data_IF_097652834630
#
_entry.id   IF_097652834630
#
_cell.length_a   1.000
_cell.length_b   1.000
_cell.length_c   1.000
_cell.angle_alpha   90.00
_cell.angle_beta   90.00
_cell.angle_gamma   90.00
#
_symmetry.space_group_name_H-M   'P 1'
#
loop_
_entity.id
_entity.type
_entity.pdbx_description
1 polymer ?
#
# COMPACT_ATOMS: atom_id res chain seq x y z
N UNK A 1 19.76 -13.13 20.31
CA UNK A 1 18.81 -14.14 19.83
C UNK A 1 17.98 -13.05 20.00
N UNK A 2 17.49 -12.58 18.89
CA UNK A 2 15.97 -11.93 18.85
C UNK A 2 15.28 -12.52 18.64
N UNK A 3 14.37 -13.25 19.24
CA UNK A 3 12.79 -13.20 18.86
C UNK A 3 11.79 -12.40 18.05
N UNK A 4 11.38 -13.09 17.26
CA UNK A 4 10.15 -12.39 16.68
C UNK A 4 9.09 -13.22 15.96
N UNK A 5 7.30 -12.89 16.23
CA UNK A 5 6.86 -13.20 15.81
C UNK A 5 6.47 -13.41 14.51
N UNK A 6 6.09 -14.49 14.11
CA UNK A 6 5.81 -14.60 12.76
C UNK A 6 4.30 -14.85 12.34
N UNK A 7 3.73 -14.24 11.26
CA UNK A 7 2.40 -14.12 11.21
C UNK A 7 1.68 -14.40 9.26
N UNK A 8 1.21 -15.49 9.64
CA UNK A 8 0.60 -15.77 7.80
C UNK A 8 -0.82 -15.31 7.54
N UNK A 9 -1.19 -14.28 6.54
CA UNK A 9 -2.21 -13.85 6.55
C UNK A 9 -2.76 -14.19 5.02
N UNK A 10 -3.96 -14.84 4.69
CA UNK A 10 -4.37 -14.83 3.51
C UNK A 10 -5.68 -14.67 3.86
N UNK A 11 -6.56 -13.69 3.58
CA UNK A 11 -8.07 -12.84 3.85
C UNK A 11 -8.80 -13.90 2.55
N UNK A 12 -8.54 -14.81 2.06
CA UNK A 12 -9.72 -15.08 0.54
C UNK A 12 -9.21 -16.21 -0.16
N UNK A 13 -9.94 -16.95 -0.17
CA UNK A 13 -11.27 -16.89 -0.06
C UNK A 13 -11.50 -17.41 0.63
N UNK A 14 -12.97 -16.94 1.44
CA UNK A 14 -13.42 -16.95 2.96
C UNK A 14 -13.79 -18.77 2.82
N UNK A 15 -14.07 -19.34 1.66
CA UNK A 15 -14.19 -20.98 1.99
C UNK A 15 -13.39 -21.55 -0.07
N UNK A 16 -13.55 -23.24 0.65
CA UNK A 16 -12.78 -23.60 -0.66
C UNK A 16 -13.71 -23.68 -1.54
N UNK A 17 -14.97 -22.68 -1.60
CA UNK A 17 -16.45 -23.02 -2.72
C UNK A 17 -16.43 -21.79 -3.17
N UNK A 18 -15.42 -20.61 -2.33
CA UNK A 18 -16.19 -19.63 -2.73
C UNK A 18 -15.23 -19.30 -3.56
N UNK A 19 -15.24 -18.46 -4.81
CA UNK A 19 -14.54 -17.97 -5.93
C UNK A 19 -13.32 -16.72 -5.38
N UNK A 20 -12.45 -16.45 -6.66
CA UNK A 20 -11.91 -14.97 -5.80
C UNK A 20 -12.53 -13.82 -5.62
N UNK A 21 -12.25 -12.77 -4.06
CA UNK A 21 -12.54 -11.67 -4.03
C UNK A 21 -13.08 -10.89 -4.75
N UNK A 22 -13.98 -10.33 -4.33
CA UNK A 22 -14.14 -8.66 -4.99
C UNK A 22 -13.69 -7.82 -4.73
N UNK A 23 -13.67 -6.48 -5.60
CA UNK A 23 -13.20 -5.67 -5.33
C UNK A 23 -13.74 -4.80 -3.98
N UNK A 24 -14.57 -5.14 -3.42
CA UNK A 24 -15.25 -4.57 -2.31
C UNK A 24 -14.74 -5.31 -1.07
N UNK A 25 -14.33 -6.45 -1.04
CA UNK A 25 -13.82 -7.29 -0.26
C UNK A 25 -12.65 -7.01 -0.42
N UNK A 26 -11.79 -7.23 -1.13
CA UNK A 26 -10.23 -6.39 -0.72
C UNK A 26 -10.27 -4.88 0.08
N UNK A 27 -11.20 -4.10 -0.76
CA UNK A 27 -11.30 -2.71 -0.09
C UNK A 27 -11.33 -2.90 1.23
N UNK A 28 -12.32 -3.56 2.05
CA UNK A 28 -12.76 -4.02 3.36
C UNK A 28 -10.93 -4.47 4.28
N UNK A 29 -11.20 -5.61 3.23
CA UNK A 29 -9.87 -6.09 3.86
C UNK A 29 -8.63 -5.96 4.28
N UNK A 30 -8.51 -4.50 3.44
CA UNK A 30 -6.86 -3.50 3.92
C UNK A 30 -7.33 -3.27 5.03
N UNK A 31 -8.16 -2.87 5.60
CA UNK A 31 -8.75 -1.53 6.61
C UNK A 31 -8.51 -2.63 7.84
N UNK A 32 -8.57 -4.24 7.69
CA UNK A 32 -8.25 -5.29 8.91
C UNK A 32 -6.95 -5.56 9.31
N UNK A 33 -6.05 -5.26 8.62
CA UNK A 33 -4.30 -4.91 9.17
C UNK A 33 -4.36 -4.30 10.42
N UNK A 34 -4.72 -3.34 10.72
CA UNK A 34 -4.68 -2.62 11.82
C UNK A 34 -5.35 -3.52 12.71
N UNK A 35 -6.47 -4.22 13.09
CA UNK A 35 -7.08 -4.65 13.70
C UNK A 35 -6.25 -6.10 14.14
N UNK A 36 -5.51 -6.79 13.29
CA UNK A 36 -4.94 -7.78 13.25
C UNK A 36 -3.54 -7.51 14.12
N UNK A 37 -2.83 -6.54 13.65
CA UNK A 37 -1.20 -5.90 14.08
C UNK A 37 -1.87 -5.30 15.48
N UNK A 38 -2.88 -4.40 15.92
CA UNK A 38 -2.95 -3.95 17.27
C UNK A 38 -3.13 -5.69 18.13
N UNK A 39 -4.56 -6.65 17.79
CA UNK A 39 -4.67 -7.29 18.47
C UNK A 39 -2.98 -8.06 18.82
N UNK A 40 -2.37 -8.74 17.96
CA UNK A 40 -0.98 -9.74 18.08
C UNK A 40 -0.50 -9.04 18.67
N UNK A 41 -0.34 -7.91 19.11
CA UNK A 41 0.80 -6.76 19.70
C UNK A 41 -0.18 -7.08 21.08
N UNK A 42 -1.31 -7.13 21.35
CA UNK A 42 -1.93 -7.04 22.68
C UNK A 42 -1.41 -8.50 23.29
N UNK A 43 -1.95 -9.26 22.51
CA UNK A 43 -1.22 -10.43 22.61
C UNK A 43 0.10 -11.09 23.00
N UNK A 44 1.12 -10.58 22.55
CA UNK A 44 2.53 -10.31 22.84
C UNK A 44 2.49 -9.50 24.09
N UNK A 45 1.85 -8.87 24.23
CA UNK A 45 2.28 -8.05 25.66
C UNK A 45 1.57 -8.79 26.55
N UNK A 46 0.55 -9.77 26.48
CA UNK A 46 -0.16 -10.43 27.87
C UNK A 46 0.89 -11.36 27.36
N UNK A 47 1.17 -12.37 26.99
CA UNK A 47 1.82 -13.41 27.38
C UNK A 47 3.05 -13.43 27.16
N UNK A 48 3.77 -12.67 26.33
CA UNK A 48 5.27 -12.54 26.94
C UNK A 48 5.87 -11.33 27.62
N UNK A 49 5.04 -10.87 28.06
CA UNK A 49 5.19 -9.46 29.17
C UNK A 49 6.63 -8.94 28.82
N UNK A 50 6.77 -8.81 27.37
CA UNK A 50 7.69 -7.56 26.67
C UNK A 50 7.07 -7.57 25.05
N UNK A 51 7.99 -6.44 24.51
CA UNK A 51 7.63 -6.00 23.34
C UNK A 51 8.50 -7.13 22.33
N UNK A 52 7.70 -8.07 21.11
CA UNK A 52 8.35 -8.47 20.13
C UNK A 52 8.17 -7.99 18.80
N UNK A 53 9.32 -8.17 18.19
CA UNK A 53 9.07 -7.41 16.53
C UNK A 53 7.75 -8.30 15.71
N UNK A 54 7.03 -7.91 15.23
CA UNK A 54 6.19 -8.76 14.72
C UNK A 54 6.95 -8.73 12.94
N UNK A 55 6.91 -9.63 12.34
CA UNK A 55 7.03 -10.13 11.73
C UNK A 55 5.90 -10.53 10.53
N UNK A 56 4.95 -10.08 9.14
CA UNK A 56 4.39 -10.78 8.45
C UNK A 56 5.32 -11.97 7.70
N UNK A 57 5.26 -12.86 8.01
CA UNK A 57 6.53 -13.78 6.98
C UNK A 57 5.60 -14.22 5.89
N UNK A 58 4.40 -14.33 5.26
CA UNK A 58 3.76 -14.39 4.38
C UNK A 58 2.36 -13.68 4.27
N UNK A 59 2.07 -12.69 3.09
CA UNK A 59 1.05 -12.32 2.94
C UNK A 59 0.50 -12.58 1.52
N UNK A 60 -0.57 -12.66 1.35
CA UNK A 60 -0.99 -12.38 -0.10
C UNK A 60 -2.70 -11.83 -0.34
N UNK A 61 -3.48 -11.13 -1.34
CA UNK A 61 -5.22 -11.29 -1.38
C UNK A 61 -5.63 -12.36 -0.94
N UNK A 62 -4.98 -13.44 -1.68
CA UNK A 62 -5.76 -14.56 -1.63
C UNK A 62 -4.45 -15.84 -1.57
N UNK A 63 -5.33 -17.04 -1.57
CA UNK A 63 -4.68 -18.19 -1.63
C UNK A 63 -4.91 -18.67 -2.79
N UNK A 64 -5.89 -18.42 -3.94
CA UNK A 64 -6.23 -18.69 -4.79
C UNK A 64 -5.31 -18.59 -5.94
N UNK A 65 -5.37 -19.52 -6.94
CA UNK A 65 -4.82 -19.27 -8.26
C UNK A 65 -4.88 -18.35 -9.16
N UNK A 66 -6.09 -18.01 -9.18
CA UNK A 66 -7.23 -17.30 -10.18
C UNK A 66 -6.61 -16.09 -10.51
N UNK A 67 -6.63 -16.21 -12.01
CA UNK A 67 -6.01 -15.02 -13.26
C UNK A 67 -6.87 -14.39 -13.94
N UNK A 68 -6.75 -13.28 -13.78
CA UNK A 68 -7.56 -12.51 -15.14
C UNK A 68 -8.40 -11.61 -14.38
N UNK A 69 -9.02 -12.17 -13.29
CA UNK A 69 -10.50 -11.11 -12.69
C UNK A 69 -10.07 -9.93 -12.12
N UNK A 70 -11.25 -9.20 -12.09
CA UNK A 70 -10.92 -7.66 -11.83
C UNK A 70 -10.18 -7.52 -9.87
N UNK A 71 -10.06 -8.32 -9.22
CA UNK A 71 -9.28 -8.56 -8.04
C UNK A 71 -8.63 -9.65 -7.70
N UNK A 72 -8.04 -10.23 -8.87
CA UNK A 72 -7.20 -11.65 -8.32
C UNK A 72 -6.26 -10.66 -8.04
N UNK A 73 -4.93 -11.77 -7.79
CA UNK A 73 -3.94 -11.16 -7.11
C UNK A 73 -2.90 -10.09 -8.24
N UNK A 74 -3.36 -10.91 -10.07
CA UNK A 74 -2.61 -10.14 -10.99
C UNK A 74 -3.38 -9.15 -11.61
N UNK A 75 -4.52 -8.83 -10.42
CA UNK A 75 -5.55 -7.27 -10.73
C UNK A 75 -4.61 -6.10 -11.01
N UNK A 76 -5.09 -5.13 -11.22
CA UNK A 76 -4.38 -3.58 -10.87
C UNK A 76 -5.02 -3.30 -9.47
N UNK A 77 -6.33 -3.92 -9.05
CA UNK A 77 -6.82 -3.38 -7.91
C UNK A 77 -6.44 -3.67 -6.63
N UNK A 78 -5.77 -5.40 -7.11
CA UNK A 78 -4.59 -6.21 -6.06
C UNK A 78 -3.71 -5.52 -5.67
N UNK A 79 -3.13 -4.42 -6.81
CA UNK A 79 -1.97 -4.01 -6.40
C UNK A 79 -2.12 -2.48 -5.59
N UNK A 80 -3.13 -2.14 -5.64
CA UNK A 80 -4.04 -0.73 -5.23
C UNK A 80 -3.79 -1.30 -3.14
N UNK A 81 -4.67 -2.92 -3.14
CA UNK A 81 -4.81 -3.51 -1.97
C UNK A 81 -3.75 -3.71 -1.29
N UNK A 82 -2.72 -4.03 -1.78
CA UNK A 82 -0.94 -3.90 -1.56
C UNK A 82 -0.36 -2.80 -0.79
N UNK A 83 -0.98 -1.88 -1.55
CA UNK A 83 -0.11 -0.61 -1.35
C UNK A 83 -0.78 -0.13 0.41
N UNK A 84 -2.41 -0.34 0.01
CA UNK A 84 -2.43 0.02 1.16
C UNK A 84 -2.69 -1.09 2.71
N UNK A 85 -2.44 -2.27 2.38
CA UNK A 85 -2.05 -2.83 3.73
C UNK A 85 -1.17 -3.06 4.08
N UNK A 86 0.74 -2.33 2.96
CA UNK A 86 1.83 -2.21 3.33
C UNK A 86 1.33 -0.64 4.18
N UNK A 87 1.05 0.05 3.55
CA UNK A 87 1.18 1.31 4.48
C UNK A 87 0.22 1.30 5.90
N UNK A 88 -0.33 0.36 5.98
CA UNK A 88 -0.92 -0.20 7.95
C UNK A 88 0.17 -0.36 8.46
N UNK A 89 0.85 -1.96 7.25
CA UNK A 89 1.79 -2.44 8.45
C UNK A 89 3.27 -1.85 9.16
N UNK A 90 3.50 -0.45 8.37
CA UNK A 90 4.35 0.24 7.96
C UNK A 90 4.00 1.36 9.30
N UNK A 91 2.99 1.52 9.17
CA UNK A 91 1.91 2.23 10.47
C UNK A 91 1.93 1.71 11.75
N UNK A 92 1.73 1.01 11.15
CA UNK A 92 1.86 -0.11 12.42
C UNK A 92 2.82 -0.61 13.10
N UNK A 93 4.60 -0.03 12.71
CA UNK A 93 5.48 -0.41 13.14
C UNK A 93 5.76 -2.11 12.94
N UNK A 94 5.33 -2.97 11.31
CA UNK A 94 5.30 -4.01 11.33
C UNK A 94 7.08 -4.24 10.79
N UNK A 95 8.13 -5.05 11.54
CA UNK A 95 9.27 -5.12 11.24
C UNK A 95 9.48 -5.94 9.68
N UNK A 96 9.05 -6.43 8.94
CA UNK A 96 9.43 -6.91 8.17
C UNK A 96 7.96 -7.87 7.22
N UNK A 97 7.56 -7.58 6.51
CA UNK A 97 6.50 -8.18 5.40
C UNK A 97 6.72 -8.49 4.31
N UNK A 98 6.59 -9.79 3.90
CA UNK A 98 6.43 -10.66 2.90
C UNK A 98 5.48 -11.11 2.54
N UNK A 99 5.67 -10.27 0.63
CA UNK A 99 4.94 -11.15 -0.65
C UNK A 99 5.16 -12.49 -0.76
N UNK A 100 4.13 -13.37 -1.01
CA UNK A 100 4.34 -15.08 -1.02
C UNK A 100 5.54 -15.48 -1.77
N UNK A 101 4.98 -15.17 -2.89
CA UNK A 101 5.59 -15.47 -3.98
C UNK A 101 6.45 -14.29 -4.69
N UNK A 102 7.84 -14.50 -5.33
CA UNK A 102 8.25 -13.64 -6.09
C UNK A 102 7.91 -14.04 -7.45
N UNK A 103 7.78 -15.10 -8.39
CA UNK A 103 7.42 -15.36 -9.48
C UNK A 103 6.39 -16.67 -9.36
N UNK A 104 5.39 -16.01 -10.03
CA UNK A 104 3.99 -17.18 -10.16
C UNK A 104 4.58 -18.52 -11.27
N UNK A 105 5.63 -18.68 -11.66
CA UNK A 105 6.08 -19.42 -12.42
C UNK A 105 5.92 -21.04 -11.82
N UNK A 106 5.58 -22.50 -12.32
CA UNK A 106 5.90 -23.43 -11.64
C UNK A 106 3.96 -24.10 -10.99
N UNK A 107 3.33 -23.31 -11.94
CA UNK A 107 1.62 -23.28 -11.45
C UNK A 107 1.37 -22.57 -10.24
N UNK A 108 1.78 -21.59 -9.86
CA UNK A 108 1.20 -20.62 -8.67
C UNK A 108 -0.08 -19.51 -9.26
N UNK A 109 -0.43 -19.68 -10.20
CA UNK A 109 -1.15 -18.48 -11.16
C UNK A 109 -1.32 -17.14 -11.09
N UNK A 110 -1.37 -16.26 -10.51
CA UNK A 110 -1.53 -14.78 -10.72
C UNK A 110 -0.63 -14.47 -8.82
N UNK A 111 -0.44 -15.89 -7.99
CA UNK A 111 0.36 -14.98 -6.69
C UNK A 111 1.41 -14.75 -6.43
N UNK A 112 2.29 -14.13 -7.44
CA UNK A 112 3.68 -13.66 -7.40
C UNK A 112 3.52 -12.34 -7.75
N UNK A 113 4.67 -11.48 -8.01
CA UNK A 113 5.14 -10.29 -8.48
C UNK A 113 5.20 -10.89 -10.51
N UNK A 114 5.95 -11.49 -10.40
CA UNK A 114 6.52 -12.09 -12.00
C UNK A 114 5.53 -13.05 -12.55
N UNK A 115 4.77 -12.90 -13.74
CA UNK A 115 4.52 -13.66 -14.34
C UNK A 115 5.49 -14.52 -15.17
N UNK A 116 4.75 -15.66 -16.13
CA UNK A 116 5.15 -16.16 -17.33
C UNK A 116 6.34 -15.62 -18.10
N UNK A 117 5.47 -14.38 -19.15
CA UNK A 117 6.16 -13.61 -19.52
C UNK A 117 6.05 -12.10 -19.03
N UNK A 118 5.26 -11.88 -18.33
CA UNK A 118 5.14 -10.50 -17.71
C UNK A 118 4.86 -10.23 -16.38
N UNK A 119 5.33 -8.71 -15.69
CA UNK A 119 5.70 -8.80 -14.09
C UNK A 119 4.11 -7.64 -13.81
N UNK A 120 3.35 -8.07 -12.93
CA UNK A 120 2.15 -7.98 -12.16
C UNK A 120 2.27 -6.90 -11.21
N UNK A 121 1.16 -6.23 -11.73
CA UNK A 121 0.87 -4.69 -11.19
C UNK A 121 1.59 -4.54 -9.68
N UNK A 122 1.47 -5.55 -8.98
CA UNK A 122 2.14 -5.65 -7.51
C UNK A 122 3.76 -4.89 -7.58
N UNK A 123 4.25 -5.40 -8.61
CA UNK A 123 5.76 -5.13 -8.71
C UNK A 123 5.76 -3.62 -8.43
N UNK A 124 4.92 -2.72 -9.21
CA UNK A 124 4.87 -1.44 -9.20
C UNK A 124 4.30 -1.11 -7.97
N UNK A 125 3.76 -1.25 -7.09
CA UNK A 125 3.28 -0.86 -5.29
C UNK A 125 4.94 -1.08 -4.80
N UNK A 126 5.43 -2.33 -4.88
CA UNK A 126 7.23 -2.67 -4.69
C UNK A 126 7.79 -1.42 -4.53
N UNK A 127 7.94 -1.06 -6.13
CA UNK A 127 8.93 0.07 -6.47
C UNK A 127 8.48 1.39 -6.09
N UNK A 128 7.55 1.52 -5.63
CA UNK A 128 6.69 3.05 -4.65
C UNK A 128 7.11 2.98 -3.37
N UNK A 129 6.91 1.88 -2.95
CA UNK A 129 7.57 1.77 -1.27
C UNK A 129 9.32 1.84 -1.48
N UNK A 130 9.79 1.15 -2.56
CA UNK A 130 11.22 1.68 -2.61
C UNK A 130 11.33 3.13 -2.49
N UNK A 131 10.43 4.29 -3.19
CA UNK A 131 10.83 5.51 -2.78
C UNK A 131 9.99 6.41 -1.89
N UNK A 132 9.52 5.29 -0.85
CA UNK A 132 8.93 6.04 0.34
C UNK A 132 9.26 6.86 1.04
N UNK A 133 10.95 6.47 1.62
CA UNK A 133 11.38 6.84 2.97
C UNK A 133 11.97 5.69 3.78
N UNK A 134 12.60 6.45 5.35
CA UNK A 134 13.08 5.23 6.06
C UNK A 134 12.55 5.52 7.98
N UNK A 135 11.98 7.21 7.96
CA UNK A 135 11.46 7.53 9.10
C UNK A 135 10.22 7.90 8.81
N UNK A 136 9.13 7.04 9.45
CA UNK A 136 7.97 7.85 9.13
C UNK A 136 7.73 9.05 9.86
N UNK A 137 6.61 10.05 9.35
CA UNK A 137 5.71 11.14 9.21
C UNK A 137 4.25 10.99 9.68
N UNK A 138 3.93 11.41 10.86
CA UNK A 138 2.65 11.62 11.27
C UNK A 138 1.42 11.79 9.91
N UNK A 139 0.85 11.44 9.57
CA UNK A 139 -0.59 11.46 8.19
C UNK A 139 -1.33 11.20 8.85
N UNK A 140 -2.88 11.46 8.53
CA UNK A 140 -4.21 11.06 8.36
C UNK A 140 -5.00 11.32 7.59
N UNK A 141 -5.68 11.02 7.04
CA UNK A 141 -7.01 11.14 6.34
C UNK A 141 -8.23 11.28 6.84
N UNK A 142 -10.02 12.04 6.60
CA UNK A 142 -10.75 12.06 7.00
C UNK A 142 -11.67 11.19 6.69
N UNK A 143 -10.95 10.42 5.38
CA UNK A 143 -11.76 9.77 4.46
C UNK A 143 -11.53 8.32 4.73
N UNK A 144 -12.18 7.47 4.94
CA UNK A 144 -11.83 5.48 5.59
C UNK A 144 -11.54 5.14 4.22
N UNK A 145 -12.06 5.79 2.52
CA UNK A 145 -11.47 5.46 1.77
C UNK A 145 -10.53 5.98 0.53
N UNK A 146 -9.86 6.53 1.48
CA UNK A 146 -8.38 7.51 1.16
C UNK A 146 -7.54 7.62 1.88
N UNK A 147 -6.53 6.58 1.91
CA UNK A 147 -5.31 6.45 3.16
C UNK A 147 -4.40 7.33 2.52
N UNK A 148 -3.70 7.71 3.41
CA UNK A 148 -2.37 8.87 3.32
C UNK A 148 -1.26 8.35 4.41
N UNK A 149 -0.28 7.96 3.70
CA UNK A 149 1.14 7.78 4.10
C UNK A 149 2.58 8.91 4.15
N UNK A 150 2.68 8.94 4.93
CA UNK A 150 4.06 10.25 4.94
C UNK A 150 5.41 9.69 5.16
N UNK A 151 6.27 9.52 4.58
CA UNK A 151 7.43 9.47 5.58
C UNK A 151 9.03 10.65 4.76
N UNK A 152 9.97 10.46 5.55
CA UNK A 152 11.27 11.20 5.02
C UNK A 152 12.13 10.37 4.97
N UNK A 153 12.74 10.61 3.37
CA UNK A 153 13.84 10.04 2.87
C UNK A 153 15.56 10.61 3.87
N UNK A 154 16.35 10.04 3.64
CA UNK A 154 17.85 10.54 3.72
C UNK A 154 18.07 12.07 3.66
N UNK A 155 17.80 11.94 2.23
CA UNK A 155 17.81 13.44 1.53
C UNK A 155 16.77 14.29 2.38
N UNK A 156 16.26 14.61 3.35
CA UNK A 156 15.39 15.26 4.00
C UNK A 156 14.01 15.51 3.52
N UNK A 157 13.69 15.28 2.01
CA UNK A 157 12.62 14.78 1.44
C UNK A 157 11.51 14.65 1.98
N UNK A 158 10.20 15.30 2.04
CA UNK A 158 9.23 14.11 2.59
C UNK A 158 8.50 13.34 1.13
N UNK A 159 7.99 12.52 1.15
CA UNK A 159 7.78 11.55 0.58
C UNK A 159 5.70 10.97 0.98
N UNK A 160 5.03 11.52 -0.07
CA UNK A 160 3.56 10.85 0.42
C UNK A 160 3.10 10.18 -0.13
N UNK A 161 2.48 9.23 0.25
CA UNK A 161 1.94 8.22 -0.32
C UNK A 161 0.52 8.29 -0.01
N UNK A 162 -0.56 8.30 -1.35
CA UNK A 162 -1.90 8.56 -1.28
C UNK A 162 -2.67 7.82 -1.96
N UNK A 163 -3.77 6.80 -1.27
CA UNK A 163 -4.41 5.73 -1.86
C UNK A 163 -6.05 5.90 -1.88
N UNK A 164 -5.99 5.65 -3.26
CA UNK A 164 -7.93 5.88 -3.05
C UNK A 164 -8.06 4.52 -3.54
N UNK A 165 -8.72 3.87 -2.46
CA UNK A 165 -9.49 2.56 -2.47
C UNK A 165 -11.11 2.77 -2.76
N UNK A 166 -11.41 3.42 -3.00
CA UNK A 166 -12.73 3.46 -3.87
C UNK A 166 -12.52 3.59 -5.55
N UNK A 167 -13.50 3.21 -6.10
CA UNK A 167 -13.80 2.65 -7.40
C UNK A 167 -13.90 4.34 -8.17
N UNK A 168 -14.72 5.29 -7.39
CA UNK A 168 -14.78 6.48 -7.65
C UNK A 168 -13.28 7.27 -7.61
N UNK A 169 -13.47 8.31 -8.38
CA UNK A 169 -12.90 9.46 -8.28
C UNK A 169 -12.69 10.02 -6.62
N UNK A 170 -11.36 10.59 -6.45
CA UNK A 170 -11.46 11.58 -4.96
C UNK A 170 -10.93 13.14 -4.92
N UNK A 171 -11.38 13.54 -4.90
CA UNK A 171 -10.83 15.10 -4.49
C UNK A 171 -10.66 15.37 -3.38
N UNK A 172 -9.42 15.71 -2.80
CA UNK A 172 -9.35 16.60 -1.09
C UNK A 172 -8.28 17.64 -1.06
N UNK A 173 -8.04 18.55 -0.26
CA UNK A 173 -6.83 18.89 0.11
C UNK A 173 -5.91 18.38 0.74
N UNK A 174 -4.45 18.63 0.52
CA UNK A 174 -3.80 18.08 1.13
C UNK A 174 -2.86 19.02 2.05
N UNK A 175 -2.63 19.08 3.12
CA UNK A 175 -1.75 20.06 4.11
C UNK A 175 -0.80 19.19 4.88
N UNK A 176 0.57 20.01 4.43
CA UNK A 176 1.85 19.40 5.24
C UNK A 176 2.15 20.88 6.51
N UNK A 177 2.24 20.40 8.07
CA UNK A 177 2.05 21.28 8.90
C UNK A 177 1.05 22.48 9.01
N UNK A 178 1.45 23.39 9.15
CA UNK A 178 0.30 24.76 9.13
C UNK A 178 0.79 25.15 8.11
N UNK A 179 1.03 24.81 6.19
CA UNK A 179 1.28 24.65 5.41
C UNK A 179 -0.06 24.56 4.85
N UNK A 180 -0.95 25.28 3.86
CA UNK A 180 -2.07 24.65 3.14
C UNK A 180 -1.41 24.27 1.52
N UNK A 181 -0.04 25.30 1.00
CA UNK A 181 -0.05 24.84 -0.35
C UNK A 181 1.62 24.04 -0.06
N UNK A 182 2.16 23.28 -1.08
CA UNK A 182 3.18 22.87 -1.54
C UNK A 182 3.74 22.49 -3.29
N UNK A 183 4.75 22.40 -3.10
CA UNK A 183 5.13 22.48 -4.23
C UNK A 183 5.59 20.56 -4.69
N UNK A 184 4.71 19.83 -5.63
CA UNK A 184 5.12 18.63 -5.74
C UNK A 184 6.29 18.39 -6.93
N UNK A 185 7.29 17.54 -6.49
CA UNK A 185 8.67 17.61 -7.31
C UNK A 185 8.23 16.54 -8.39
N UNK A 186 7.75 15.47 -7.76
CA UNK A 186 6.96 14.18 -8.65
C UNK A 186 6.10 13.29 -8.70
N UNK A 187 5.36 12.48 -9.41
CA UNK A 187 4.21 11.83 -9.36
C UNK A 187 4.59 10.65 -9.79
N UNK A 188 4.04 9.68 -9.14
CA UNK A 188 4.09 8.38 -9.44
C UNK A 188 2.89 7.56 -9.50
N UNK A 189 2.62 6.30 -10.57
CA UNK A 189 1.42 6.10 -10.08
C UNK A 189 1.56 4.95 -10.50
N UNK A 190 0.74 3.81 -10.02
CA UNK A 190 0.61 2.47 -9.93
C UNK A 190 -0.68 2.36 -11.93
N UNK A 191 0.42 1.48 -12.86
CA UNK A 191 -0.47 1.63 -14.49
C UNK A 191 -1.64 0.90 -14.16
N UNK A 192 -2.75 1.45 -14.57
CA UNK A 192 -3.73 0.87 -15.38
C UNK A 192 -2.88 0.41 -16.80
N UNK A 193 -3.49 -0.60 -17.31
CA UNK A 193 -3.00 -1.28 -18.94
C UNK A 193 -2.73 0.20 -20.13
N UNK A 194 -2.72 1.17 -19.85
CA UNK A 194 -3.27 2.51 -20.32
C UNK A 194 -1.96 3.90 -19.72
N UNK A 195 -0.66 4.24 -20.53
CA UNK A 195 0.11 4.63 -19.71
C UNK A 195 -0.73 6.46 -19.69
N UNK A 196 -0.53 7.02 -19.00
CA UNK A 196 0.12 8.12 -19.13
C UNK A 196 0.79 8.76 -17.59
N UNK A 197 1.69 9.15 -18.08
CA UNK A 197 2.85 9.85 -17.36
C UNK A 197 2.23 11.29 -16.88
N UNK A 198 1.72 11.49 -15.70
CA UNK A 198 1.71 12.49 -14.83
C UNK A 198 2.69 13.51 -15.21
N UNK A 199 2.80 14.74 -15.50
CA UNK A 199 3.75 15.77 -15.85
C UNK A 199 3.42 16.48 -14.15
N UNK A 200 5.00 17.13 -14.15
CA UNK A 200 5.37 17.56 -12.52
C UNK A 200 4.31 19.37 -12.78
N UNK A 201 2.97 19.12 -11.65
CA UNK A 201 2.48 20.13 -12.02
C UNK A 201 2.80 21.07 -10.42
N UNK A 202 2.98 22.55 -11.24
CA UNK A 202 2.73 23.21 -9.99
C UNK A 202 1.35 23.63 -9.71
N UNK A 203 1.30 23.65 -8.47
CA UNK A 203 0.39 24.18 -7.53
C UNK A 203 0.36 25.49 -7.14
N UNK A 204 -0.44 26.81 -7.85
CA UNK A 204 0.64 27.90 -8.01
C UNK A 204 0.92 28.83 -6.79
N UNK A 205 1.87 28.97 -6.83
CA UNK A 205 3.09 29.86 -5.54
C UNK A 205 3.30 31.57 -6.36
N UNK A 206 2.77 32.25 -4.54
CA UNK A 206 3.49 33.55 -5.12
C UNK A 206 3.80 34.00 -3.83
N UNK A 207 4.56 32.58 -2.73
CA UNK A 207 5.23 33.39 -1.66
C UNK A 207 6.84 32.57 -1.74
N UNK A 208 7.86 33.27 -1.38
CA UNK A 208 9.34 32.88 -0.98
C UNK A 208 9.05 31.82 -0.79
N UNK A 209 9.45 30.19 -1.29
CA UNK A 209 9.73 29.15 -1.08
C UNK A 209 8.98 28.22 -0.56
N UNK A 210 7.99 27.31 -1.35
CA UNK A 210 7.17 26.24 -0.63
C UNK A 210 7.98 25.12 -0.55
N UNK A 211 7.56 24.24 0.41
CA UNK A 211 7.73 22.86 0.91
C UNK A 211 7.93 22.12 -0.48
N UNK A 212 9.15 21.25 -0.56
CA UNK A 212 8.81 20.50 -1.79
C UNK A 212 8.90 19.09 -1.33
N UNK A 213 7.75 18.29 -2.12
CA UNK A 213 7.64 17.22 -1.59
C UNK A 213 7.38 16.14 -2.77
N UNK A 214 8.04 15.14 -2.95
CA UNK A 214 7.29 13.37 -3.88
C UNK A 214 5.84 13.23 -3.44
N UNK A 215 5.22 13.12 -4.55
CA UNK A 215 4.00 12.13 -4.01
C UNK A 215 3.21 10.74 -5.09
N UNK A 216 3.37 10.30 -4.58
CA UNK A 216 2.84 8.88 -4.97
C UNK A 216 1.32 8.33 -4.89
N UNK A 217 0.65 8.25 -5.91
CA UNK A 217 -0.61 7.58 -6.19
C UNK A 217 -1.19 6.38 -6.51
N UNK A 218 -1.93 5.87 -5.56
CA UNK A 218 -2.61 4.30 -6.31
C UNK A 218 -3.59 4.86 -6.25
N UNK A 219 -4.11 4.99 -7.69
CA UNK A 219 -5.95 4.76 -7.76
C UNK A 219 -5.93 3.76 -8.89
N UNK A 220 -7.39 3.62 -9.09
CA UNK A 220 -8.00 3.10 -10.61
C UNK A 220 -8.45 4.76 -11.43
N UNK A 221 -8.54 5.81 -11.18
CA UNK A 221 -8.86 6.79 -11.58
C UNK A 221 -8.36 7.92 -11.24
N UNK A 222 -7.64 8.77 -11.70
CA UNK A 222 -6.44 9.82 -11.65
C UNK A 222 -6.95 11.33 -11.70
N UNK A 223 -7.06 12.13 -11.03
CA UNK A 223 -6.38 13.70 -11.33
C UNK A 223 -6.33 14.10 -9.86
N UNK A 224 -4.93 14.97 -9.60
CA UNK A 224 -5.06 16.03 -8.02
C UNK A 224 -4.58 17.50 -9.29
N UNK A 225 -5.07 18.63 -8.13
CA UNK A 225 -4.86 19.78 -8.27
C UNK A 225 -4.53 20.24 -6.88
#
# INVERSE_FOLDING_TARGET
MTWRLTCLAYPFPGSRVSGPPSIDELRKDAQTWDKIIIHVRELIHQYAGHHLPIAITEFNPAYDQSVGGEATPDSHYNAIWMADALGRMIENGVFMANEWALTARGGYGSLGLIGQTDVYPMDYTCQMYKKFGSELVYSSSDNPDLSIYAAQRADETPTIMVINLSLEEKTKALRIGDRPRFRQKRGFLIPCKQWKTLESGIVQSNYSSPTVCDVIYCSTTIFVM
#
